data_IF_508386125701
#
_entry.id   IF_508386125701
#
_cell.length_a   1.000
_cell.length_b   1.000
_cell.length_c   1.000
_cell.angle_alpha   90.00
_cell.angle_beta   90.00
_cell.angle_gamma   90.00
#
_symmetry.space_group_name_H-M   'P 1'
#
loop_
_entity.id
_entity.type
_entity.pdbx_description
1 polymer ?
#
# COMPACT_ATOMS: atom_id res chain seq x y z
N UNK A 1 -0.38 -18.70 6.70
CA UNK A 1 1.26 -19.21 7.28
C UNK A 1 1.50 -18.55 8.38
N UNK A 2 2.04 -17.46 8.28
CA UNK A 2 1.29 -15.98 8.96
C UNK A 2 1.27 -16.80 11.02
N UNK A 3 -0.17 -17.32 11.19
CA UNK A 3 -0.64 -17.53 12.28
C UNK A 3 -0.75 -18.61 12.91
N UNK A 4 0.00 -19.93 11.91
CA UNK A 4 0.38 -21.43 12.03
C UNK A 4 1.88 -21.61 12.68
N UNK A 5 2.93 -21.02 12.06
CA UNK A 5 3.96 -20.95 12.38
C UNK A 5 4.94 -19.75 13.19
N UNK A 6 6.15 -20.06 13.67
CA UNK A 6 6.59 -18.87 14.09
C UNK A 6 7.43 -18.18 13.87
N UNK A 7 6.83 -17.43 12.80
CA UNK A 7 7.60 -16.73 11.33
C UNK A 7 7.15 -14.89 11.96
N UNK A 8 8.20 -14.46 10.67
CA UNK A 8 8.50 -13.09 10.91
C UNK A 8 7.84 -12.64 9.51
N UNK A 9 7.49 -11.65 8.76
CA UNK A 9 7.47 -10.97 7.88
C UNK A 9 7.56 -9.72 7.75
N UNK A 10 8.22 -9.09 6.98
CA UNK A 10 8.23 -7.38 6.45
C UNK A 10 7.41 -7.34 5.19
N UNK A 11 6.57 -6.35 5.50
CA UNK A 11 5.67 -5.83 5.04
C UNK A 11 5.26 -4.33 4.61
N UNK A 12 4.81 -3.87 3.71
CA UNK A 12 4.42 -2.27 3.39
C UNK A 12 3.56 -1.73 4.45
N UNK A 13 4.20 -0.74 5.30
CA UNK A 13 3.69 -0.06 6.34
C UNK A 13 2.41 0.15 6.41
N UNK A 14 1.91 0.36 5.17
CA UNK A 14 -0.24 0.56 5.22
C UNK A 14 -0.73 -0.02 5.10
N UNK A 15 -0.14 -1.28 5.18
CA UNK A 15 -1.10 -2.78 5.35
C UNK A 15 -0.75 -3.75 6.72
N UNK A 16 0.27 -3.36 7.40
CA UNK A 16 0.80 -4.18 8.26
C UNK A 16 -0.25 -3.43 9.51
N UNK A 17 -1.00 -2.74 10.22
CA UNK A 17 -1.92 -2.58 10.94
C UNK A 17 -2.78 -3.74 10.82
N UNK A 18 -3.86 -2.78 9.24
CA UNK A 18 -5.08 -3.98 9.26
C UNK A 18 -4.64 -5.01 8.83
N UNK A 19 -3.68 -5.56 8.71
CA UNK A 19 -3.31 -7.15 8.70
C UNK A 19 -2.95 -7.36 10.27
N UNK A 20 -2.38 -6.82 11.12
CA UNK A 20 -2.51 -6.81 12.66
C UNK A 20 -3.99 -7.19 13.24
N UNK A 21 -4.66 -6.32 12.92
CA UNK A 21 -6.11 -6.24 13.51
C UNK A 21 -6.53 -7.80 12.64
N UNK A 22 -7.07 -8.04 11.24
CA UNK A 22 -7.80 -8.70 10.62
C UNK A 22 -7.24 -10.26 11.08
N UNK A 23 -5.89 -10.57 11.70
CA UNK A 23 -5.22 -11.70 11.51
C UNK A 23 -4.73 -11.84 13.24
N UNK A 24 -5.08 -11.39 13.99
CA UNK A 24 -4.49 -11.18 15.09
C UNK A 24 -2.99 -11.36 15.54
N UNK A 25 -2.35 -10.50 14.69
CA UNK A 25 -0.63 -10.35 14.79
C UNK A 25 -0.38 -9.56 15.23
N UNK A 26 1.18 -8.99 15.31
CA UNK A 26 1.78 -8.08 16.08
C UNK A 26 2.82 -7.23 15.27
N UNK A 27 2.65 -5.68 15.02
CA UNK A 27 3.60 -5.11 14.23
C UNK A 27 4.40 -4.46 14.97
N UNK A 28 5.76 -4.28 14.74
CA UNK A 28 7.05 -3.90 15.49
C UNK A 28 7.78 -3.43 14.31
N UNK A 29 8.79 -2.28 14.60
CA UNK A 29 9.14 -1.44 13.21
C UNK A 29 10.68 -2.61 13.04
N UNK A 30 11.27 -2.66 11.83
CA UNK A 30 12.41 -3.54 11.40
C UNK A 30 13.41 -2.99 12.43
N UNK A 31 14.29 -3.98 12.43
CA UNK A 31 15.86 -4.15 13.41
C UNK A 31 16.69 -3.37 12.62
N UNK A 32 16.33 -2.95 10.94
CA UNK A 32 17.23 -1.88 10.41
C UNK A 32 16.31 -1.09 9.52
N UNK A 33 16.95 0.00 9.45
CA UNK A 33 16.40 1.32 8.51
C UNK A 33 16.48 0.33 6.95
N UNK A 34 15.16 0.90 6.77
CA UNK A 34 14.14 -0.18 5.55
C UNK A 34 13.68 1.66 4.37
N UNK A 35 14.65 1.97 4.00
CA UNK A 35 14.26 3.08 2.96
C UNK A 35 12.60 3.33 2.46
N UNK A 36 12.12 4.36 2.42
CA UNK A 36 10.21 4.55 1.89
C UNK A 36 10.73 4.25 0.62
N UNK A 37 9.46 3.62 -0.31
CA UNK A 37 9.51 3.45 -1.54
C UNK A 37 7.95 4.44 -1.82
N UNK A 38 8.50 4.79 -2.68
CA UNK A 38 7.08 5.55 -3.80
C UNK A 38 5.73 4.65 -4.42
N UNK A 39 4.25 4.79 -4.05
CA UNK A 39 3.17 4.38 -5.18
C UNK A 39 3.24 5.31 -6.25
N UNK A 40 2.90 4.98 -7.28
CA UNK A 40 2.81 5.89 -8.41
C UNK A 40 1.69 5.22 -9.09
N UNK A 41 0.68 5.92 -9.19
CA UNK A 41 -0.13 6.32 -10.40
C UNK A 41 0.21 6.80 -11.73
N UNK A 42 0.13 5.26 -12.65
CA UNK A 42 1.28 5.43 -14.23
C UNK A 42 -0.03 5.61 -15.40
N UNK A 43 0.11 6.05 -16.20
CA UNK A 43 -0.89 6.21 -17.36
C UNK A 43 -0.41 6.61 -18.58
N UNK A 44 -0.73 5.73 -20.05
CA UNK A 44 -0.25 6.03 -21.12
C UNK A 44 -0.62 7.19 -21.25
N UNK A 45 0.60 7.86 -22.07
CA UNK A 45 0.41 9.34 -23.33
C UNK A 45 -1.08 9.49 -24.03
N UNK A 46 -0.72 8.60 -24.55
CA UNK A 46 -1.90 8.51 -25.46
C UNK A 46 -3.23 8.29 -25.05
N UNK A 47 -3.42 8.09 -24.07
CA UNK A 47 -5.03 8.02 -23.08
C UNK A 47 -5.05 9.59 -22.29
N UNK A 48 -4.04 10.61 -23.11
CA UNK A 48 -4.50 12.50 -22.48
C UNK A 48 -5.82 12.51 -23.25
N UNK A 49 -6.57 12.65 -22.55
CA UNK A 49 -8.05 13.64 -22.67
C UNK A 49 -9.26 12.94 -22.41
N UNK A 50 -9.16 11.22 -22.17
CA UNK A 50 -10.15 10.76 -21.35
C UNK A 50 -10.41 10.71 -20.40
N UNK A 51 -12.13 11.43 -20.29
CA UNK A 51 -12.74 12.09 -19.04
C UNK A 51 -12.88 10.87 -18.10
N UNK A 52 -12.89 9.59 -18.70
CA UNK A 52 -12.97 8.39 -17.61
C UNK A 52 -11.93 7.84 -16.31
N UNK A 53 -10.78 8.18 -17.62
CA UNK A 53 -9.24 8.21 -16.82
C UNK A 53 -9.09 8.90 -15.89
N UNK A 54 -9.59 10.73 -16.59
CA UNK A 54 -9.32 11.91 -15.91
C UNK A 54 -9.84 11.50 -14.13
N UNK A 55 -11.20 11.44 -14.34
CA UNK A 55 -11.97 11.26 -12.87
C UNK A 55 -11.81 9.89 -12.26
N UNK A 56 -11.34 9.19 -13.00
CA UNK A 56 -10.40 8.03 -11.85
C UNK A 56 -9.32 8.61 -11.32
N UNK A 57 -8.42 8.91 -11.95
CA UNK A 57 -6.96 9.25 -11.17
C UNK A 57 -7.41 10.42 -10.55
N UNK A 58 -8.37 11.35 -10.51
CA UNK A 58 -8.73 12.15 -9.26
C UNK A 58 -9.31 11.56 -7.85
N UNK A 59 -10.20 10.28 -8.53
CA UNK A 59 -10.69 9.50 -7.42
C UNK A 59 -9.73 8.68 -6.70
N UNK A 60 -8.36 8.56 -6.71
CA UNK A 60 -7.34 7.57 -6.48
C UNK A 60 -6.76 8.51 -6.03
N UNK A 61 -6.52 9.62 -6.45
CA UNK A 61 -5.65 10.58 -5.39
C UNK A 61 -5.78 11.11 -4.15
N UNK A 62 -7.46 11.36 -4.59
CA UNK A 62 -8.33 11.74 -3.30
C UNK A 62 -8.04 10.64 -2.15
N UNK A 63 -8.49 9.47 -2.43
CA UNK A 63 -8.27 8.21 -1.38
C UNK A 63 -7.02 8.25 -0.88
N UNK A 64 -6.04 7.98 -1.82
CA UNK A 64 -4.64 7.77 -1.16
C UNK A 64 -3.89 9.17 -0.91
N UNK A 65 -4.09 10.28 -1.07
CA UNK A 65 -4.21 11.44 0.03
C UNK A 65 -4.78 11.41 1.21
N UNK A 66 -5.50 10.59 1.87
CA UNK A 66 -5.60 10.27 3.43
C UNK A 66 -5.47 9.87 4.21
#
# INVERSE_FOLDING_TARGET
>A
MLKALPLLATVPAALAEEWAEAHGLRVSPPPIDIPPFTVSLIRHAASGGDPGLDWLEEQIIDIAGQ
#
